data_IF_846201687654
#
_entry.id   IF_846201687654
#
_cell.length_a   1.000
_cell.length_b   1.000
_cell.length_c   1.000
_cell.angle_alpha   90.00
_cell.angle_beta   90.00
_cell.angle_gamma   90.00
#
_symmetry.space_group_name_H-M   'P 1'
#
loop_
_entity.id
_entity.type
_entity.pdbx_description
1 polymer ?
#
# COMPACT_ATOMS: atom_id res chain seq x y z
N UNK A 1 -37.48 57.81 18.07
CA UNK A 1 -37.12 57.01 16.90
C UNK A 1 -36.20 56.01 17.41
N UNK A 2 -37.41 54.68 17.37
CA UNK A 2 -36.63 53.26 17.27
C UNK A 2 -36.08 52.37 16.53
N UNK A 3 -34.26 52.52 17.14
CA UNK A 3 -33.14 51.56 16.44
C UNK A 3 -33.80 50.19 16.48
N UNK A 4 -33.79 49.89 14.88
CA UNK A 4 -34.17 47.98 14.70
C UNK A 4 -32.73 47.32 14.55
N UNK A 5 -32.59 46.60 15.82
CA UNK A 5 -31.66 45.52 15.73
C UNK A 5 -31.69 44.81 14.76
N UNK A 6 -30.84 44.35 13.09
CA UNK A 6 -30.72 43.63 12.60
C UNK A 6 -30.22 42.69 13.04
N UNK A 7 -30.81 41.73 12.74
CA UNK A 7 -30.78 40.17 13.06
C UNK A 7 -29.68 39.75 11.62
N UNK A 8 -28.41 38.97 12.19
CA UNK A 8 -27.62 38.70 11.03
C UNK A 8 -27.95 37.39 11.00
N UNK A 9 -28.79 37.01 10.11
CA UNK A 9 -28.71 35.21 9.88
C UNK A 9 -27.00 34.54 9.48
N UNK A 10 -26.54 34.17 10.04
CA UNK A 10 -25.57 32.97 9.90
C UNK A 10 -26.22 31.57 9.61
N UNK A 11 -26.01 31.77 7.54
CA UNK A 11 -26.14 30.54 7.19
C UNK A 11 -24.85 30.10 7.53
N UNK A 12 -25.14 28.72 8.06
CA UNK A 12 -24.18 27.34 8.08
C UNK A 12 -24.69 26.86 6.95
N UNK A 13 -23.86 26.96 5.89
CA UNK A 13 -23.41 25.43 4.90
C UNK A 13 -23.19 24.53 5.39
N UNK A 14 -24.34 23.50 5.78
CA UNK A 14 -23.59 22.09 5.85
C UNK A 14 -23.64 21.72 4.73
N UNK A 15 -22.19 21.99 4.32
CA UNK A 15 -21.19 21.01 3.11
C UNK A 15 -21.39 19.28 3.51
N UNK A 16 -23.04 19.10 2.93
CA UNK A 16 -23.09 17.63 2.55
C UNK A 16 -21.79 16.75 2.12
N UNK A 17 -20.74 16.20 3.02
CA UNK A 17 -19.97 15.72 2.03
C UNK A 17 -20.71 14.47 1.42
N UNK A 18 -20.44 14.34 0.45
CA UNK A 18 -20.99 13.09 -0.70
C UNK A 18 -20.00 11.87 0.22
N UNK A 19 -20.87 10.79 0.30
CA UNK A 19 -19.61 9.84 0.88
C UNK A 19 -18.57 9.04 -0.45
N UNK A 20 -17.47 8.17 0.09
CA UNK A 20 -16.51 8.10 -1.24
C UNK A 20 -17.47 7.27 -2.28
N UNK A 21 -16.82 7.89 -3.63
CA UNK A 21 -16.81 6.98 -4.80
C UNK A 21 -16.41 5.61 -4.86
N UNK A 22 -17.45 4.62 -5.72
CA UNK A 22 -17.53 3.47 -5.87
C UNK A 22 -17.40 2.98 -6.92
N UNK A 23 -16.25 2.61 -7.15
CA UNK A 23 -15.25 1.48 -7.91
C UNK A 23 -14.87 0.32 -7.69
N UNK A 24 -14.70 -0.87 -9.05
CA UNK A 24 -14.35 -1.79 -9.47
C UNK A 24 -13.29 -1.86 -10.49
N UNK A 25 -12.70 -2.91 -10.47
CA UNK A 25 -11.45 -3.33 -11.26
C UNK A 25 -12.31 -4.26 -12.63
N UNK A 26 -11.24 -3.72 -13.85
CA UNK A 26 -11.90 -4.59 -14.91
C UNK A 26 -10.08 -4.89 -15.12
N UNK A 27 -9.87 -6.42 -15.41
CA UNK A 27 -8.78 -6.66 -15.70
C UNK A 27 -8.52 -6.61 -16.80
N UNK A 28 -7.30 -5.58 -17.79
CA UNK A 28 -6.47 -5.76 -18.92
C UNK A 28 -5.42 -6.96 -18.95
N UNK A 29 -4.61 -7.46 -18.43
CA UNK A 29 -3.73 -8.48 -18.84
C UNK A 29 -3.88 -9.19 -17.23
N UNK A 30 -3.16 -10.15 -17.51
CA UNK A 30 -2.51 -11.40 -16.51
C UNK A 30 -1.22 -11.64 -16.70
N UNK A 31 -0.23 -11.83 -15.38
CA UNK A 31 0.71 -11.89 -15.50
C UNK A 31 1.18 -13.29 -14.54
N UNK A 32 2.03 -14.01 -15.28
CA UNK A 32 2.39 -15.30 -14.04
C UNK A 32 2.82 -14.74 -13.00
N UNK A 33 2.73 -15.23 -11.78
CA UNK A 33 3.41 -14.59 -10.42
C UNK A 33 3.40 -16.05 -9.46
N UNK A 34 4.33 -15.71 -8.87
CA UNK A 34 4.82 -16.99 -7.51
C UNK A 34 4.35 -17.59 -6.59
N UNK A 35 3.01 -18.14 -6.75
CA UNK A 35 2.62 -18.78 -5.83
C UNK A 35 3.04 -19.38 -4.45
N UNK A 36 4.62 -18.60 -3.99
CA UNK A 36 5.07 -19.06 -3.10
C UNK A 36 5.06 -17.30 -2.28
N UNK A 37 4.88 -16.57 -2.82
CA UNK A 37 5.28 -15.29 -2.72
C UNK A 37 3.99 -14.81 -1.96
N UNK A 38 4.48 -14.78 -0.09
CA UNK A 38 3.49 -14.07 0.32
C UNK A 38 3.54 -13.04 0.36
N UNK A 39 2.94 -11.67 -0.56
CA UNK A 39 3.56 -10.36 -1.02
C UNK A 39 3.30 -9.66 0.33
N UNK A 40 3.85 -8.69 0.76
CA UNK A 40 3.64 -7.78 1.37
C UNK A 40 4.36 -6.34 1.43
N UNK A 41 4.88 -6.38 0.57
CA UNK A 41 5.02 -4.89 -0.43
C UNK A 41 5.34 -5.40 -1.84
N UNK A 42 4.46 -4.65 -3.04
CA UNK A 42 4.71 -4.53 -4.25
C UNK A 42 4.93 -2.64 -4.97
N UNK A 43 5.87 -2.39 -5.49
CA UNK A 43 6.01 -1.38 -6.50
C UNK A 43 6.80 -1.58 -7.34
N UNK A 44 6.85 -0.72 -8.53
CA UNK A 44 7.55 -0.50 -9.57
C UNK A 44 8.56 0.49 -9.19
N UNK A 45 9.85 0.48 -9.05
CA UNK A 45 11.32 1.20 -9.64
C UNK A 45 11.92 1.63 -10.56
N UNK A 46 12.15 2.63 -11.80
CA UNK A 46 12.52 2.34 -12.69
C UNK A 46 12.20 1.49 -13.65
N UNK A 47 10.73 1.15 -13.99
CA UNK A 47 10.36 0.09 -14.84
C UNK A 47 10.28 -1.32 -14.44
N UNK A 48 11.63 -1.39 -13.22
CA UNK A 48 11.75 -2.91 -12.82
C UNK A 48 10.74 -2.77 -11.56
N UNK A 49 9.91 -4.13 -11.13
CA UNK A 49 9.14 -4.89 -10.57
C UNK A 49 9.35 -5.18 -9.20
N UNK A 50 9.90 -4.34 -8.07
CA UNK A 50 10.13 -5.21 -6.73
C UNK A 50 8.75 -5.30 -5.86
N UNK A 51 9.19 -6.83 -5.47
CA UNK A 51 8.50 -7.22 -4.28
C UNK A 51 9.06 -7.95 -2.87
N UNK A 52 8.40 -7.54 -1.66
CA UNK A 52 8.67 -7.97 -0.57
C UNK A 52 7.95 -9.30 -0.08
N UNK A 53 8.38 -10.02 0.18
CA UNK A 53 7.43 -11.62 0.81
C UNK A 53 7.70 -11.50 2.34
N UNK A 54 6.61 -12.19 3.12
CA UNK A 54 6.72 -12.13 4.34
C UNK A 54 6.85 -13.59 4.90
N UNK A 55 6.21 -14.41 5.83
CA UNK A 55 6.92 -15.67 6.57
C UNK A 55 8.02 -15.79 7.33
N UNK A 56 8.02 -16.19 8.62
CA UNK A 56 9.30 -16.66 9.12
C UNK A 56 9.89 -17.75 8.48
N UNK A 57 11.60 -17.27 8.16
CA UNK A 57 12.74 -18.37 7.37
C UNK A 57 12.11 -18.36 5.95
N UNK A 58 11.03 -17.40 5.40
CA UNK A 58 11.09 -17.45 3.65
C UNK A 58 10.72 -16.25 3.05
N UNK A 59 10.80 -15.21 4.10
CA UNK A 59 10.70 -13.61 3.39
C UNK A 59 11.91 -12.95 2.88
N UNK A 60 11.70 -12.59 1.48
CA UNK A 60 12.90 -12.27 1.29
C UNK A 60 12.00 -10.75 0.13
N UNK A 61 13.39 -9.92 -0.19
CA UNK A 61 13.36 -9.09 -1.09
C UNK A 61 13.75 -9.46 -2.26
N UNK A 62 12.49 -8.87 -3.86
CA UNK A 62 13.24 -9.62 -4.77
C UNK A 62 12.78 -8.49 -5.85
N UNK A 63 13.55 -8.93 -6.96
CA UNK A 63 13.43 -7.85 -8.20
C UNK A 63 12.45 -9.12 -9.02
N UNK A 64 11.69 -8.58 -9.98
CA UNK A 64 10.67 -9.46 -10.33
C UNK A 64 10.55 -9.29 -12.14
N UNK A 65 10.35 -9.92 -12.87
CA UNK A 65 10.79 -9.75 -14.62
C UNK A 65 8.94 -10.17 -14.56
N UNK A 66 8.42 -8.78 -14.79
CA UNK A 66 6.80 -8.82 -14.97
C UNK A 66 6.55 -9.97 -16.20
N UNK A 67 6.77 -9.76 -17.01
CA UNK A 67 6.37 -10.85 -17.94
C UNK A 67 6.45 -12.23 -17.82
N UNK A 68 7.20 -12.55 -17.13
CA UNK A 68 7.53 -14.17 -17.12
C UNK A 68 7.09 -14.70 -15.48
N UNK A 69 7.29 -13.75 -14.70
CA UNK A 69 6.86 -13.81 -13.20
C UNK A 69 8.56 -14.59 -12.82
N UNK A 70 9.33 -14.56 -13.13
CA UNK A 70 10.81 -15.14 -12.49
C UNK A 70 11.55 -13.81 -12.00
N UNK A 71 12.04 -14.57 -10.44
CA UNK A 71 12.36 -13.43 -9.53
C UNK A 71 14.27 -13.77 -10.32
N UNK A 72 14.62 -12.16 -11.05
CA UNK A 72 15.87 -11.94 -11.28
C UNK A 72 16.84 -11.73 -10.09
N UNK A 73 16.57 -11.33 -9.34
CA UNK A 73 17.45 -11.02 -8.01
C UNK A 73 16.83 -11.50 -6.34
N UNK A 74 17.22 -11.92 -5.84
CA UNK A 74 16.94 -12.20 -4.86
C UNK A 74 17.57 -12.24 -3.24
N UNK A 75 17.23 -11.15 -2.11
CA UNK A 75 18.05 -11.32 -1.05
C UNK A 75 17.19 -11.91 -0.17
N UNK A 76 17.11 -13.40 0.77
CA UNK A 76 16.33 -13.99 1.55
C UNK A 76 16.95 -13.10 2.78
N UNK A 77 15.75 -12.61 4.30
CA UNK A 77 15.81 -12.28 5.60
C UNK A 77 16.48 -14.01 6.60
N UNK A 78 16.88 -12.95 7.59
CA UNK A 78 17.13 -13.90 8.95
C UNK A 78 15.74 -14.59 9.18
N UNK A 79 15.86 -15.77 9.38
CA UNK A 79 14.85 -16.39 10.07
C UNK A 79 13.98 -16.05 10.84
N UNK A 80 14.43 -15.15 11.81
CA UNK A 80 13.93 -14.68 12.76
C UNK A 80 12.79 -13.06 12.95
N UNK A 81 13.08 -13.01 11.18
CA UNK A 81 12.01 -11.53 10.34
C UNK A 81 11.02 -12.17 9.59
N UNK A 82 10.09 -11.29 10.18
CA UNK A 82 9.05 -11.49 8.51
C UNK A 82 9.06 -9.94 8.14
N UNK A 83 9.46 -10.22 7.16
CA UNK A 83 8.75 -8.62 5.93
C UNK A 83 7.54 -8.17 5.33
N UNK A 84 7.68 -7.41 5.37
CA UNK A 84 6.67 -6.66 5.03
C UNK A 84 6.63 -5.35 4.00
N UNK A 85 6.04 -4.26 4.24
CA UNK A 85 6.14 -3.36 3.23
C UNK A 85 7.66 -2.77 3.07
N UNK A 86 7.58 -2.39 1.53
CA UNK A 86 9.19 -1.84 0.99
C UNK A 86 8.62 -0.20 0.11
N UNK A 87 9.60 0.25 -0.30
CA UNK A 87 9.49 1.08 -1.29
C UNK A 87 11.12 1.69 -1.66
N UNK A 88 11.16 2.43 -2.59
CA UNK A 88 12.25 3.29 -2.99
C UNK A 88 12.52 4.99 -2.59
N UNK A 89 12.79 5.43 -2.04
CA UNK A 89 13.68 6.69 -1.76
C UNK A 89 14.61 7.17 -1.75
N UNK A 90 15.18 7.66 -2.53
CA UNK A 90 16.21 8.90 -2.96
C UNK A 90 17.81 7.24 -3.32
N UNK A 91 17.51 6.53 -3.85
CA UNK A 91 17.58 5.01 -4.44
C UNK A 91 18.38 4.76 -3.03
N UNK A 92 17.50 4.52 -2.43
CA UNK A 92 17.68 3.44 -0.98
C UNK A 92 16.22 2.66 -1.02
N UNK A 93 16.17 1.16 -0.87
CA UNK A 93 15.35 0.37 -0.42
C UNK A 93 15.09 0.18 0.98
N UNK A 94 13.56 0.48 1.32
CA UNK A 94 13.64 0.46 2.56
C UNK A 94 12.45 -0.46 2.40
N UNK A 95 12.79 -1.79 3.71
CA UNK A 95 12.02 -2.68 3.72
C UNK A 95 11.42 -2.99 5.27
N UNK A 96 10.27 -2.83 5.59
CA UNK A 96 9.65 -2.93 7.32
C UNK A 96 9.84 -4.33 7.78
N UNK A 97 9.87 -4.50 8.99
CA UNK A 97 9.40 -5.76 9.86
C UNK A 97 8.03 -6.00 10.22
N UNK A 98 7.86 -7.01 10.52
CA UNK A 98 6.10 -7.00 11.31
C UNK A 98 6.13 -6.97 12.73
N UNK A 99 6.76 -7.81 13.61
CA UNK A 99 7.29 -7.32 14.69
C UNK A 99 8.42 -7.12 15.55
N UNK A 100 9.39 -7.27 14.74
CA UNK A 100 10.62 -6.88 14.81
C UNK A 100 11.17 -5.76 15.19
N UNK A 101 10.37 -4.88 15.05
CA UNK A 101 10.55 -2.77 15.33
C UNK A 101 11.77 -2.26 14.79
N UNK A 102 12.13 -2.87 13.21
CA UNK A 102 13.35 -2.38 12.91
C UNK A 102 12.92 -2.57 10.86
N UNK A 103 14.01 -1.69 10.44
CA UNK A 103 13.73 -1.53 8.91
C UNK A 103 14.85 -1.59 8.67
N UNK A 104 14.90 -2.55 7.75
CA UNK A 104 16.18 -2.58 6.50
C UNK A 104 16.11 -1.49 5.58
N UNK A 105 17.59 -1.05 5.62
CA UNK A 105 17.68 -0.45 4.04
C UNK A 105 19.07 -1.11 3.26
N UNK A 106 18.59 -0.84 1.73
CA UNK A 106 19.42 -1.59 0.47
C UNK A 106 19.38 -0.59 0.05
N UNK A 107 20.73 -0.43 -0.93
CA UNK A 107 20.72 0.51 -2.40
C UNK A 107 20.06 -0.54 -3.20
N UNK A 108 18.69 0.64 -3.64
CA UNK A 108 17.98 -0.56 -4.50
C UNK A 108 18.19 -0.90 -5.86
N UNK A 109 19.26 -0.67 -6.60
CA UNK A 109 20.09 -0.84 -7.72
C UNK A 109 20.61 -2.42 -7.52
N UNK A 110 21.63 -2.46 -6.44
CA UNK A 110 22.14 -4.03 -6.37
C UNK A 110 21.19 -4.33 -5.31
N UNK A 111 20.66 -4.34 -4.66
CA UNK A 111 19.92 -4.52 -3.32
C UNK A 111 20.95 -4.87 -2.30
N UNK A 112 22.21 -4.29 -2.21
CA UNK A 112 23.01 -4.57 -1.47
C UNK A 112 23.07 -4.16 0.20
N UNK A 113 22.93 -4.60 1.23
CA UNK A 113 22.72 -4.12 2.68
C UNK A 113 23.64 -3.40 2.64
N UNK A 114 22.38 -1.72 3.28
CA UNK A 114 23.87 -0.71 3.95
C UNK A 114 23.18 -0.58 5.47
N UNK A 115 22.03 -0.67 6.22
CA UNK A 115 21.64 -0.46 7.05
C UNK A 115 20.83 -0.79 7.67
N UNK A 116 20.57 -1.15 9.37
CA UNK A 116 19.27 -1.20 9.95
C UNK A 116 18.57 -0.21 10.91
N UNK A 117 17.60 0.01 10.59
CA UNK A 117 16.94 1.79 11.64
C UNK A 117 16.07 0.84 12.48
N UNK A 118 16.01 1.28 13.87
CA UNK A 118 14.77 1.29 14.88
C UNK A 118 13.21 2.01 14.09
N UNK A 119 12.50 0.85 13.89
CA UNK A 119 11.25 1.53 13.69
C UNK A 119 10.29 1.13 15.05
N UNK A 120 9.86 1.67 16.24
CA UNK A 120 9.35 1.24 17.43
C UNK A 120 7.70 0.85 17.23
N UNK A 121 7.03 0.48 16.00
CA UNK A 121 6.06 0.00 15.63
C UNK A 121 5.88 -1.49 14.88
N UNK A 122 4.83 -1.81 14.63
CA UNK A 122 4.82 -2.82 13.70
C UNK A 122 4.87 -2.03 12.55
N UNK A 123 5.51 -2.96 11.55
CA UNK A 123 5.71 -3.21 9.79
C UNK A 123 4.46 -3.20 9.19
N UNK A 124 3.84 -2.69 8.07
CA UNK A 124 2.70 -3.59 7.46
C UNK A 124 2.98 -2.86 5.82
N UNK A 125 2.70 -1.76 5.66
CA UNK A 125 2.48 -1.05 4.21
C UNK A 125 3.61 -0.17 4.67
N UNK A 126 4.47 0.49 3.44
CA UNK A 126 4.95 1.16 2.89
C UNK A 126 5.31 1.93 1.55
N UNK A 127 4.91 3.10 1.50
CA UNK A 127 4.88 3.98 -0.08
C UNK A 127 6.05 5.10 0.09
N UNK A 128 5.73 5.76 -0.84
CA UNK A 128 6.32 6.83 -0.68
C UNK A 128 5.93 8.23 -1.84
N UNK A 129 6.13 9.53 -1.42
CA UNK A 129 5.70 10.66 -2.53
C UNK A 129 6.60 10.89 -3.32
N UNK A 130 8.46 10.72 -2.86
CA UNK A 130 9.54 10.75 -3.51
C UNK A 130 9.87 11.71 -3.06
N UNK A 131 9.48 11.95 -1.21
CA UNK A 131 10.22 12.69 -0.52
C UNK A 131 9.93 12.51 0.89
N UNK A 132 8.75 11.94 1.44
CA UNK A 132 8.34 10.99 2.59
C UNK A 132 7.98 9.58 2.35
N UNK A 133 8.19 9.06 3.73
CA UNK A 133 8.19 7.49 3.68
C UNK A 133 6.42 7.52 4.41
N UNK A 134 5.10 6.95 4.13
CA UNK A 134 3.88 6.56 4.44
C UNK A 134 4.03 4.76 4.93
N UNK A 135 3.63 4.91 6.36
CA UNK A 135 3.95 3.50 7.34
C UNK A 135 2.65 2.96 7.48
N UNK A 136 2.26 2.09 7.49
CA UNK A 136 0.72 1.58 7.99
C UNK A 136 1.46 0.57 9.01
N UNK A 137 0.28 0.15 10.30
CA UNK A 137 0.57 -1.09 11.60
C UNK A 137 -0.54 -1.23 11.44
N UNK A 138 -1.30 -1.25 10.51
CA UNK A 138 -2.73 -2.55 10.67
C UNK A 138 -3.86 -2.04 11.09
N UNK A 139 -3.54 -0.95 12.09
CA UNK A 139 -4.56 0.18 12.59
C UNK A 139 -4.84 1.27 11.62
N UNK A 140 -5.86 2.35 12.08
CA UNK A 140 -6.52 3.41 11.45
C UNK A 140 -5.30 4.13 10.99
N UNK A 141 -4.33 4.38 11.47
CA UNK A 141 -2.86 5.36 11.21
C UNK A 141 -1.87 4.76 10.01
N UNK A 142 -1.54 6.00 9.74
CA UNK A 142 -0.53 6.42 8.47
C UNK A 142 0.38 7.24 8.82
N UNK A 143 1.69 6.30 9.60
CA UNK A 143 2.76 7.62 9.70
C UNK A 143 3.78 7.73 8.79
N UNK A 144 3.95 9.39 8.99
CA UNK A 144 4.46 10.17 7.90
C UNK A 144 6.21 10.37 8.26
N UNK A 145 7.05 9.47 7.62
CA UNK A 145 8.45 9.78 8.33
C UNK A 145 9.33 10.03 7.34
N UNK A 146 10.13 11.18 7.69
CA UNK A 146 11.08 11.19 6.99
C UNK A 146 12.21 10.21 5.97
N UNK A 147 13.34 10.79 5.27
CA UNK A 147 14.02 9.46 5.00
C UNK A 147 14.72 9.07 6.34
N UNK A 148 15.01 9.89 7.29
CA UNK A 148 15.87 9.24 8.37
C UNK A 148 14.60 8.50 9.71
N UNK A 149 13.60 7.86 8.78
CA UNK A 149 12.47 7.55 9.46
C UNK A 149 12.21 8.35 10.72
N UNK A 150 12.48 9.30 11.21
CA UNK A 150 11.82 10.20 11.83
C UNK A 150 10.02 10.59 11.71
N UNK A 151 9.56 9.99 12.45
CA UNK A 151 8.31 10.67 12.50
C UNK A 151 8.05 12.01 12.51
N UNK A 152 7.47 12.20 11.18
CA UNK A 152 7.03 14.10 10.95
C UNK A 152 5.63 14.38 10.96
N UNK A 153 4.42 13.28 11.02
CA UNK A 153 3.14 13.45 11.44
C UNK A 153 2.36 12.19 11.34
N UNK A 154 1.47 12.18 12.11
CA UNK A 154 0.06 10.80 11.76
C UNK A 154 -1.14 11.38 11.21
N UNK A 155 -0.96 10.64 10.63
CA UNK A 155 -2.68 10.54 9.52
C UNK A 155 -3.83 9.68 9.94
N UNK A 156 -5.18 10.06 9.92
CA UNK A 156 -5.91 9.36 11.07
C UNK A 156 -7.04 9.12 9.84
N UNK A 157 -6.88 8.01 9.73
CA UNK A 157 -7.58 7.48 8.16
C UNK A 157 -9.11 7.11 8.45
N UNK A 158 -10.15 7.71 8.32
CA UNK A 158 -11.49 7.10 7.98
C UNK A 158 -12.03 7.50 7.24
N UNK A 159 -13.16 6.46 7.29
CA UNK A 159 -14.48 5.98 6.27
C UNK A 159 -15.93 6.79 6.28
N UNK A 160 -16.62 8.18 5.98
CA UNK A 160 -17.33 8.34 6.63
C UNK A 160 -17.71 8.86 7.81
N UNK A 161 -16.15 9.27 8.22
CA UNK A 161 -16.08 9.54 9.99
C UNK A 161 -16.00 9.30 11.20
N UNK A 162 -15.67 7.56 10.84
CA UNK A 162 -15.31 5.89 11.37
C UNK A 162 -14.02 6.19 10.98
N UNK A 163 -13.41 5.37 12.01
CA UNK A 163 -12.27 4.75 11.78
C UNK A 163 -12.42 3.44 11.07
N UNK A 164 -10.97 3.84 9.98
CA UNK A 164 -11.18 2.38 9.47
C UNK A 164 -9.52 1.94 9.24
N UNK A 165 -9.60 0.92 9.98
CA UNK A 165 -8.44 0.09 10.81
C UNK A 165 -8.24 -1.13 9.35
N UNK A 166 -6.84 -2.19 9.66
CA UNK A 166 -6.56 -3.08 8.85
C UNK A 166 -6.07 -2.35 7.46
N UNK A 167 -5.43 -1.11 7.47
CA UNK A 167 -5.08 -0.78 6.19
C UNK A 167 -3.24 -1.39 6.32
N UNK A 168 -3.52 -1.70 5.07
CA UNK A 168 -2.07 -2.95 4.86
C UNK A 168 -1.11 -2.18 3.60
N UNK A 169 -0.88 -2.94 2.44
CA UNK A 169 0.20 -2.67 1.40
C UNK A 169 -0.26 -0.88 1.22
N UNK A 170 0.10 -0.66 0.42
CA UNK A 170 0.32 0.99 0.58
C UNK A 170 1.41 1.19 -0.85
N UNK A 171 0.10 2.17 -1.53
CA UNK A 171 0.95 2.42 -2.81
C UNK A 171 0.33 3.93 -2.87
N UNK A 172 1.65 5.02 -3.58
CA UNK A 172 1.49 6.33 -3.70
C UNK A 172 0.98 6.38 -5.36
N UNK A 173 -0.05 6.68 -5.46
CA UNK A 173 -0.74 7.09 -6.64
C UNK A 173 -1.42 8.39 -7.47
N UNK A 174 -1.10 9.25 -8.01
CA UNK A 174 -1.50 10.65 -8.31
C UNK A 174 -1.59 11.22 -7.10
N UNK A 175 -0.95 11.92 -6.10
CA UNK A 175 -1.07 12.25 -5.19
C UNK A 175 -1.96 11.66 -3.99
N UNK A 176 -1.92 10.54 -3.85
CA UNK A 176 -3.12 9.87 -2.94
C UNK A 176 -2.40 8.82 -2.43
N UNK A 177 -2.81 7.80 -1.49
CA UNK A 177 -2.49 6.77 -1.04
C UNK A 177 -3.85 5.82 -1.00
N UNK A 178 -3.17 5.00 -1.40
CA UNK A 178 -4.05 3.69 -2.17
C UNK A 178 -3.92 2.47 -1.05
N UNK A 179 -4.59 1.93 -0.53
CA UNK A 179 -4.14 0.77 0.52
C UNK A 179 -5.06 0.02 0.84
N UNK A 180 -4.75 -1.39 0.79
CA UNK A 180 -5.23 -2.72 0.81
C UNK A 180 -6.04 -2.91 2.45
N UNK A 181 -6.83 -3.48 2.58
CA UNK A 181 -7.94 -3.04 3.60
C UNK A 181 -8.05 -4.75 3.71
N UNK A 182 -6.77 -5.30 4.61
CA UNK A 182 -6.20 -6.61 5.33
C UNK A 182 -7.43 -7.45 5.70
N UNK A 183 -7.80 -8.70 4.92
CA UNK A 183 -8.75 -9.56 4.92
C UNK A 183 -9.65 -9.20 4.03
N UNK A 184 -10.32 -7.80 3.38
CA UNK A 184 -10.92 -7.88 2.39
C UNK A 184 -10.37 -7.89 1.04
N UNK A 185 -11.73 -7.92 0.19
CA UNK A 185 -11.26 -7.58 -1.83
C UNK A 185 -11.46 -6.08 -1.90
N UNK A 186 -11.12 -5.10 -0.82
CA UNK A 186 -11.34 -3.84 -1.29
C UNK A 186 -10.26 -3.08 -0.61
N UNK A 187 -9.69 -1.93 -1.22
CA UNK A 187 -8.50 -0.86 -1.79
C UNK A 187 -9.43 0.04 -1.39
N UNK A 188 -9.06 1.35 -0.80
CA UNK A 188 -9.38 2.36 -0.19
C UNK A 188 -8.08 3.64 -0.62
N UNK A 189 -9.31 4.70 -1.26
CA UNK A 189 -7.59 6.01 -1.61
C UNK A 189 -8.08 6.61 -0.46
N UNK A 190 -7.47 7.24 0.33
CA UNK A 190 -7.02 8.27 1.27
C UNK A 190 -6.25 9.38 0.71
N UNK A 191 -7.27 10.74 1.07
CA UNK A 191 -6.12 12.35 1.19
C UNK A 191 -5.31 12.06 2.19
N UNK A 192 -4.09 12.17 1.73
CA UNK A 192 -2.77 12.30 2.61
C UNK A 192 -3.18 13.68 3.69
N UNK A 193 -3.40 14.28 2.93
CA UNK A 193 -3.80 16.23 4.23
C UNK A 193 -4.77 15.76 5.29
N UNK A 194 -5.93 14.82 4.88
CA UNK A 194 -6.98 14.84 5.73
C UNK A 194 -7.32 13.56 6.10
N UNK A 195 -6.74 12.79 5.69
CA UNK A 195 -6.93 11.01 5.78
C UNK A 195 -8.28 10.41 5.88
N UNK A 196 -9.26 11.29 5.05
CA UNK A 196 -10.68 10.98 4.26
C UNK A 196 -10.01 9.81 3.50
N UNK A 197 -11.44 9.00 3.29
CA UNK A 197 -11.26 7.78 2.37
C UNK A 197 -11.98 8.76 1.14
N UNK A 198 -11.66 9.08 0.20
CA UNK A 198 -12.27 9.34 -1.06
C UNK A 198 -12.82 8.54 -1.96
N UNK A 199 -12.41 7.32 -2.24
CA UNK A 199 -12.71 6.14 -3.20
C UNK A 199 -12.37 5.16 -2.55
N UNK A 200 -13.43 3.71 -2.87
CA UNK A 200 -13.49 2.30 -2.79
C UNK A 200 -13.43 1.78 -3.64
N UNK A 201 -12.56 1.22 -4.08
CA UNK A 201 -12.30 0.11 -5.31
C UNK A 201 -12.69 -1.33 -4.84
N UNK A 202 -13.36 -2.32 -5.20
CA UNK A 202 -13.97 -3.37 -5.33
C UNK A 202 -12.94 -3.80 -6.16
N UNK A 203 -12.15 -4.92 -5.85
CA UNK A 203 -11.64 -5.98 -6.23
C UNK A 203 -11.86 -7.38 -6.12
N UNK A 204 -13.30 -7.63 -6.04
CA UNK A 204 -14.13 -8.86 -5.74
C UNK A 204 -13.93 -9.59 -6.75
N UNK A 205 -13.84 -11.10 -6.87
CA UNK A 205 -13.37 -11.91 -7.83
C UNK A 205 -12.19 -11.72 -8.85
N UNK A 206 -11.21 -10.36 -8.60
CA UNK A 206 -10.19 -10.42 -9.36
C UNK A 206 -9.20 -11.19 -9.31
N UNK A 207 -8.93 -12.12 -8.27
CA UNK A 207 -8.51 -13.49 -8.45
C UNK A 207 -9.95 -14.86 -8.81
N UNK A 208 -9.84 -15.09 -9.46
CA UNK A 208 -10.54 -16.65 -10.55
C UNK A 208 -10.60 -17.81 -9.22
N UNK A 209 -12.32 -18.26 -9.15
CA UNK A 209 -11.91 -19.35 -7.94
C UNK A 209 -11.18 -20.77 -8.25
N UNK A 210 -11.27 -21.00 -9.71
CA UNK A 210 -10.42 -22.15 -10.09
C UNK A 210 -9.15 -21.76 -10.23
N UNK A 211 -8.39 -20.68 -9.73
CA UNK A 211 -6.81 -20.86 -9.38
C UNK A 211 -6.64 -20.55 -7.84
N UNK A 212 -7.41 -20.56 -7.49
CA UNK A 212 -7.54 -20.89 -5.76
C UNK A 212 -6.66 -22.23 -5.52
N UNK A 213 -6.25 -22.03 -4.57
CA UNK A 213 -5.45 -23.53 -3.74
C UNK A 213 -5.95 -23.50 -2.03
N UNK A 214 -5.17 -23.99 -1.25
CA UNK A 214 -5.50 -23.95 -0.17
C UNK A 214 -4.41 -23.17 0.53
N UNK A 215 -3.58 -22.74 0.10
CA UNK A 215 -2.52 -21.87 0.89
C UNK A 215 -2.75 -20.49 -0.04
N UNK A 216 -3.75 -20.04 -1.22
CA UNK A 216 -3.57 -19.16 -1.34
C UNK A 216 -4.60 -18.18 0.04
N UNK A 217 -3.96 -16.92 0.19
CA UNK A 217 -4.89 -15.81 1.12
C UNK A 217 -5.26 -14.99 0.27
N UNK A 218 -5.17 -13.49 1.15
CA UNK A 218 -5.68 -12.52 0.69
C UNK A 218 -5.37 -11.50 -0.32
N UNK A 219 -5.99 -10.45 -0.84
CA UNK A 219 -5.69 -9.79 -1.74
C UNK A 219 -4.86 -8.62 -0.79
N UNK A 220 -3.50 -8.11 -1.62
CA UNK A 220 -2.11 -7.57 -1.34
C UNK A 220 -1.59 -7.27 -1.81
N UNK A 221 -0.71 -6.26 -2.60
CA UNK A 221 0.26 -5.65 -3.50
C UNK A 221 -0.42 -4.79 -4.53
N UNK A 222 0.16 -3.59 -4.13
CA UNK A 222 -0.61 -2.46 -5.38
C UNK A 222 0.49 -1.76 -5.78
N UNK A 223 0.85 -1.49 -7.38
CA UNK A 223 1.60 -0.98 -7.36
C UNK A 223 1.59 -0.63 -9.25
N UNK A 224 1.88 0.61 -9.41
CA UNK A 224 1.64 1.81 -10.33
C UNK A 224 3.35 1.93 -11.16
N UNK A 225 3.36 1.28 -12.42
CA UNK A 225 4.42 1.38 -12.99
C UNK A 225 4.87 3.29 -13.70
N UNK A 226 5.59 3.94 -14.64
CA UNK A 226 5.90 5.22 -14.74
C UNK A 226 4.85 5.43 -15.95
N UNK A 227 4.12 4.56 -16.92
CA UNK A 227 2.70 4.78 -17.49
C UNK A 227 1.86 5.13 -16.97
N UNK A 228 1.60 4.53 -15.35
CA UNK A 228 0.47 4.88 -14.41
C UNK A 228 -0.41 4.05 -14.29
N UNK A 229 -0.17 2.80 -15.14
CA UNK A 229 -1.06 1.10 -15.43
C UNK A 229 -0.62 0.66 -13.78
N UNK A 230 -1.44 0.41 -13.74
CA UNK A 230 -2.03 -0.15 -12.27
C UNK A 230 -1.88 -1.90 -12.11
N UNK A 231 -1.21 -2.47 -11.38
CA UNK A 231 -1.02 -4.14 -10.70
C UNK A 231 -1.34 -4.55 -9.88
N UNK A 232 -2.45 -5.46 -9.19
CA UNK A 232 -2.61 -5.83 -8.11
C UNK A 232 -2.48 -7.53 -8.23
N UNK A 233 -2.26 -7.92 -7.17
CA UNK A 233 -1.77 -9.54 -6.65
C UNK A 233 -2.35 -9.84 -4.97
N UNK A 234 -2.09 -10.86 -4.90
CA UNK A 234 -2.20 -11.49 -3.30
C UNK A 234 -1.44 -12.18 -2.92
N UNK A 235 -1.52 -12.58 -1.74
CA UNK A 235 -0.74 -13.38 -0.62
C UNK A 235 -0.81 -14.47 -1.59
N UNK A 236 0.55 -15.26 -1.67
CA UNK A 236 0.36 -16.31 -2.79
C UNK A 236 -0.43 -16.83 -3.87
N UNK A 237 -0.42 -16.02 -4.52
CA UNK A 237 -1.37 -15.69 -5.97
C UNK A 237 -0.77 -16.14 -6.64
N UNK A 238 -1.26 -16.95 -7.90
CA UNK A 238 -0.66 -17.13 -9.41
C UNK A 238 -0.44 -16.33 -10.37
N UNK A 239 -0.90 -14.80 -9.88
CA UNK A 239 -1.42 -14.85 -11.14
C UNK A 239 -0.96 -12.70 -10.39
N UNK A 240 -0.36 -11.70 -11.17
CA UNK A 240 -0.53 -10.46 -10.83
C UNK A 240 -1.31 -9.67 -12.00
N UNK A 241 -2.36 -8.81 -11.89
CA UNK A 241 -3.80 -8.56 -12.39
C UNK A 241 -2.81 -7.20 -13.08
N UNK A 242 -2.73 -6.57 -14.62
CA UNK A 242 -2.41 -5.32 -14.44
C UNK A 242 -4.30 -4.98 -15.03
N UNK A 243 -4.73 -3.91 -13.79
CA UNK A 243 -6.04 -3.37 -14.13
C UNK A 243 -6.59 -2.25 -14.74
N UNK A 244 -7.93 -1.70 -15.18
CA UNK A 244 -8.30 -0.37 -14.78
C UNK A 244 -9.40 -0.16 -13.62
N UNK A 245 -9.19 0.82 -12.85
CA UNK A 245 -9.99 1.17 -12.13
C UNK A 245 -11.45 1.66 -13.04
N UNK A 246 -12.62 1.43 -13.06
CA UNK A 246 -14.01 2.03 -12.94
C UNK A 246 -14.74 2.52 -12.55
N UNK A 247 -15.57 3.59 -12.54
CA UNK A 247 -16.65 3.33 -12.04
C UNK A 247 -17.74 2.61 -11.97
N UNK A 248 -18.24 2.29 -10.49
CA UNK A 248 -19.34 0.95 -10.00
C UNK A 248 -20.76 1.43 -10.63
#
# INVERSE_FOLDING_TARGET
MRKVPAMLLLFICLACSAGPREHRVQVLESYPHDRAAYTQGLFFHSDTLYETTGQYGESSLRKVDLQSGKVLQKVKFSRKYFAEGSCVLDGKLYVLTWTSKVAFVYDAASLKYESTWSYPREGWGLTTDGSLLYASDGSNKIYVLGPDFKLQRTIFVSLEGRPLRYLNELEWVDGKIWANVYTTDMIVVIDPETGKITDKIDCSGLLPKNLRTADTDVLNGIAVNSKGEIFLTGKNWPKLYKVKVIKK
#
